data_IF_022665023352
#
_entry.id   IF_022665023352
#
_cell.length_a   1.000
_cell.length_b   1.000
_cell.length_c   1.000
_cell.angle_alpha   90.00
_cell.angle_beta   90.00
_cell.angle_gamma   90.00
#
_symmetry.space_group_name_H-M   'P 1'
#
loop_
_entity.id
_entity.type
_entity.pdbx_description
1 polymer ?
#
# COMPACT_ATOMS: atom_id res chain seq x y z
N UNK A 1 -1.66 4.05 21.48
CA UNK A 1 -0.78 2.60 21.21
C UNK A 1 -0.02 3.27 19.50
N UNK A 2 -1.00 3.48 18.64
CA UNK A 2 -0.21 4.03 17.70
C UNK A 2 0.97 5.36 17.74
N UNK A 3 0.18 6.09 18.33
CA UNK A 3 0.97 7.42 18.84
C UNK A 3 2.48 7.06 19.36
N UNK A 4 2.51 5.65 19.63
CA UNK A 4 4.23 5.66 20.72
C UNK A 4 4.95 4.72 19.80
N UNK A 5 4.35 4.33 18.60
CA UNK A 5 5.28 3.77 17.47
C UNK A 5 6.33 4.27 16.60
N UNK A 6 6.67 5.59 16.71
CA UNK A 6 7.44 6.14 16.83
C UNK A 6 6.99 7.05 15.41
N UNK A 7 6.20 6.55 14.81
CA UNK A 7 5.72 7.53 13.74
C UNK A 7 5.03 8.73 14.00
N UNK A 8 5.46 9.23 12.30
CA UNK A 8 5.53 10.77 12.15
C UNK A 8 3.75 10.93 11.93
N UNK A 9 3.59 12.16 12.71
CA UNK A 9 2.43 12.20 12.28
C UNK A 9 2.11 13.62 12.47
N UNK A 10 0.96 13.86 11.65
CA UNK A 10 0.09 15.48 11.00
C UNK A 10 -1.15 15.21 11.85
N UNK A 11 -1.37 15.74 12.40
CA UNK A 11 -2.92 16.40 12.81
C UNK A 11 -3.83 14.66 13.52
N UNK A 12 -2.62 13.79 14.26
CA UNK A 12 -3.41 12.38 14.07
C UNK A 12 -3.45 11.51 13.05
N UNK A 13 -3.24 12.12 12.01
CA UNK A 13 -2.56 11.11 11.09
C UNK A 13 -1.34 11.10 10.24
N UNK A 14 -1.01 9.40 10.10
CA UNK A 14 0.44 8.94 9.66
C UNK A 14 0.76 9.46 8.17
N UNK A 15 1.75 10.65 8.35
CA UNK A 15 2.33 11.40 6.99
C UNK A 15 2.85 9.90 6.30
N UNK A 16 2.73 9.70 5.16
CA UNK A 16 3.15 9.16 4.21
C UNK A 16 3.88 9.59 3.37
N UNK A 17 4.83 8.77 2.45
CA UNK A 17 5.50 9.19 1.02
C UNK A 17 4.41 8.60 0.00
N UNK A 18 3.95 9.50 -1.43
CA UNK A 18 2.92 9.01 -2.11
C UNK A 18 3.74 8.32 -3.44
N UNK A 19 4.67 7.75 -3.65
CA UNK A 19 5.06 6.73 -4.66
C UNK A 19 4.54 5.37 -4.10
N UNK A 20 4.55 4.96 -2.81
CA UNK A 20 4.42 4.06 -2.12
C UNK A 20 3.59 3.71 -0.57
N UNK A 21 2.89 4.52 -0.17
CA UNK A 21 2.44 4.92 0.72
C UNK A 21 3.29 4.23 2.26
N UNK A 22 4.37 4.23 2.48
CA UNK A 22 5.41 3.79 3.49
C UNK A 22 5.44 5.04 4.41
N UNK A 23 6.05 4.83 5.77
CA UNK A 23 5.54 5.67 6.87
C UNK A 23 7.15 6.07 6.59
N UNK A 24 7.28 6.72 8.24
CA UNK A 24 8.93 7.45 8.09
C UNK A 24 9.57 5.80 8.77
N UNK A 25 8.68 4.48 9.14
CA UNK A 25 9.30 3.63 9.59
C UNK A 25 9.71 2.43 8.12
N UNK A 26 11.04 1.84 8.11
CA UNK A 26 11.00 1.10 6.80
C UNK A 26 10.00 -0.15 7.21
N UNK A 27 9.28 -0.55 5.89
CA UNK A 27 8.31 -2.09 6.20
C UNK A 27 7.09 -1.68 6.90
N UNK A 28 7.21 -0.37 7.51
CA UNK A 28 5.45 0.43 7.55
C UNK A 28 4.79 0.79 6.57
N UNK A 29 3.76 0.47 6.41
CA UNK A 29 2.34 1.38 5.27
C UNK A 29 1.62 1.67 5.97
N UNK A 30 0.99 3.16 5.59
CA UNK A 30 -0.50 3.24 5.96
C UNK A 30 -1.36 3.77 4.68
N UNK A 31 -2.68 3.39 4.75
CA UNK A 31 -3.59 3.54 3.86
C UNK A 31 -5.07 4.04 4.49
N UNK A 32 -5.87 4.42 3.75
CA UNK A 32 -7.15 5.14 3.90
C UNK A 32 -6.90 6.37 4.50
N UNK A 33 -7.98 6.08 5.75
CA UNK A 33 -8.31 7.24 6.19
C UNK A 33 -7.24 7.53 7.56
N UNK A 34 -6.38 6.85 7.97
CA UNK A 34 -5.43 6.68 9.11
C UNK A 34 -4.16 7.71 8.05
N UNK A 35 -4.20 7.75 7.23
CA UNK A 35 -2.86 8.40 5.96
C UNK A 35 -3.08 9.92 5.76
N UNK A 36 -1.75 10.77 6.06
CA UNK A 36 -1.92 11.98 5.28
C UNK A 36 -1.38 12.42 3.94
N UNK A 37 -0.82 12.96 3.17
CA UNK A 37 -0.08 13.84 2.71
C UNK A 37 -0.70 14.84 1.59
N UNK A 38 0.01 15.69 0.64
CA UNK A 38 -0.22 17.00 -0.05
C UNK A 38 -1.52 16.24 -0.59
N UNK A 39 -2.79 17.35 -0.54
CA UNK A 39 -4.02 16.55 -1.57
C UNK A 39 -4.63 15.24 -1.18
N UNK A 40 -4.39 15.05 -0.03
CA UNK A 40 -5.31 13.82 0.38
C UNK A 40 -6.93 14.05 0.56
N UNK A 41 -7.73 13.07 -0.13
CA UNK A 41 -9.31 12.97 0.19
C UNK A 41 -9.18 11.69 0.94
N UNK A 42 -10.24 11.77 1.95
CA UNK A 42 -10.68 11.04 2.93
C UNK A 42 -11.62 9.96 2.29
N UNK A 43 -11.51 9.48 1.15
CA UNK A 43 -12.58 8.51 0.34
C UNK A 43 -11.91 7.11 -0.25
N UNK A 44 -12.55 6.41 -0.36
CA UNK A 44 -12.70 4.92 0.03
C UNK A 44 -12.17 4.50 -1.40
N UNK A 45 -12.59 5.13 -2.73
CA UNK A 45 -11.73 5.13 -3.69
C UNK A 45 -9.79 5.25 -3.83
N UNK A 46 -9.72 6.80 -2.43
CA UNK A 46 -7.89 6.49 -2.63
C UNK A 46 -7.68 5.42 -1.82
N UNK A 47 -7.91 4.95 -1.07
CA UNK A 47 -7.83 3.77 -0.14
C UNK A 47 -7.10 2.86 -0.94
N UNK A 48 -8.58 2.54 -1.85
CA UNK A 48 -8.14 1.63 -2.97
C UNK A 48 -6.66 1.77 -4.19
N UNK A 49 -6.55 2.92 -4.24
CA UNK A 49 -5.50 3.30 -4.83
C UNK A 49 -4.10 3.33 -4.21
N UNK A 50 -4.73 3.45 -2.83
CA UNK A 50 -3.26 3.80 -2.05
C UNK A 50 -2.69 2.25 -1.87
N UNK A 51 -3.45 1.42 -1.19
CA UNK A 51 -3.65 -0.56 -0.94
C UNK A 51 -3.05 -0.66 -2.13
N UNK A 52 -3.33 -0.17 -3.70
CA UNK A 52 -2.37 -1.20 -4.83
C UNK A 52 -1.02 -1.00 -4.78
N UNK A 53 -0.69 0.54 -4.47
CA UNK A 53 0.67 0.86 -4.48
C UNK A 53 1.82 0.31 -3.42
N UNK A 54 0.98 0.29 -2.21
CA UNK A 54 1.12 -0.16 -1.02
C UNK A 54 2.00 -1.56 -1.45
N UNK A 55 0.95 -2.56 -1.80
CA UNK A 55 1.48 -3.66 -2.00
C UNK A 55 1.98 -4.04 -3.01
N UNK A 56 2.41 -3.03 -3.87
CA UNK A 56 4.13 -3.31 -5.01
C UNK A 56 5.14 -3.40 -3.95
N UNK A 57 5.30 -2.43 -3.31
CA UNK A 57 6.14 -2.16 -2.49
C UNK A 57 6.46 -3.15 -1.62
N UNK A 58 5.39 -3.70 -0.76
CA UNK A 58 5.11 -4.80 0.20
C UNK A 58 5.56 -6.33 -0.52
N UNK A 59 5.32 -6.59 -1.80
CA UNK A 59 5.85 -7.75 -2.67
C UNK A 59 7.71 -7.74 -2.30
N UNK A 60 8.34 -6.60 -3.07
CA UNK A 60 9.54 -6.20 -2.93
C UNK A 60 10.45 -6.79 -1.75
N UNK A 61 9.75 -6.39 -0.99
CA UNK A 61 10.16 -6.51 0.67
C UNK A 61 9.95 -8.72 1.17
N UNK A 62 8.65 -8.60 0.85
CA UNK A 62 8.36 -9.94 1.03
C UNK A 62 9.17 -11.31 0.38
N UNK A 63 9.28 -10.97 -0.86
CA UNK A 63 9.91 -11.75 -1.76
C UNK A 63 11.29 -11.23 -2.36
N UNK A 64 12.25 -10.61 -1.94
CA UNK A 64 13.49 -10.02 -2.42
C UNK A 64 14.03 -10.69 -3.67
N UNK A 65 13.87 -12.10 -3.65
CA UNK A 65 14.68 -12.90 -4.87
C UNK A 65 13.49 -12.99 -6.23
N UNK A 66 12.19 -12.36 -6.10
CA UNK A 66 11.31 -12.49 -7.22
C UNK A 66 11.27 -11.12 -7.59
N UNK A 67 11.28 -11.64 -9.32
CA UNK A 67 11.16 -9.86 -10.07
C UNK A 67 9.54 -10.18 -10.00
N UNK A 68 9.02 -9.09 -9.34
CA UNK A 68 7.34 -8.36 -10.14
C UNK A 68 7.31 -8.66 -11.18
N UNK A 69 6.28 -9.32 -11.82
CA UNK A 69 6.06 -9.20 -13.36
C UNK A 69 4.63 -8.95 -13.13
N UNK A 70 4.32 -7.53 -13.66
CA UNK A 70 2.93 -6.65 -13.88
C UNK A 70 1.75 -7.48 -14.88
N UNK A 71 0.59 -8.17 -14.20
CA UNK A 71 -0.55 -8.20 -15.18
C UNK A 71 -1.77 -7.92 -15.03
N UNK A 72 -2.34 -7.84 -15.95
CA UNK A 72 -4.05 -7.29 -16.03
C UNK A 72 -4.92 -8.72 -15.30
N UNK A 73 -5.90 -8.34 -14.39
CA UNK A 73 -6.67 -9.32 -13.76
C UNK A 73 -7.56 -9.99 -15.20
N UNK A 74 -7.51 -9.27 -16.24
CA UNK A 74 -8.68 -9.82 -17.52
C UNK A 74 -7.95 -10.89 -18.41
N UNK A 75 -6.76 -11.01 -18.55
CA UNK A 75 -5.74 -11.63 -18.84
C UNK A 75 -4.77 -13.06 -18.01
N UNK A 76 -4.65 -12.74 -17.68
CA UNK A 76 -3.59 -13.64 -16.91
C UNK A 76 -4.17 -14.81 -16.27
N UNK A 77 -3.91 -15.98 -16.73
CA UNK A 77 -4.17 -17.16 -16.21
C UNK A 77 -3.72 -17.58 -14.78
N UNK A 78 -2.56 -16.26 -14.48
CA UNK A 78 -1.94 -17.30 -13.30
C UNK A 78 -2.57 -16.49 -11.87
N UNK A 79 -3.06 -15.45 -12.06
CA UNK A 79 -4.22 -14.26 -11.86
C UNK A 79 -5.39 -15.16 -11.56
N UNK A 80 -5.92 -15.59 -12.57
CA UNK A 80 -6.93 -16.13 -12.46
C UNK A 80 -7.03 -17.37 -11.29
N UNK A 81 -5.49 -18.10 -11.34
CA UNK A 81 -5.98 -19.47 -10.52
C UNK A 81 -5.35 -18.99 -9.09
N UNK A 82 -4.96 -17.55 -9.05
CA UNK A 82 -4.98 -17.30 -7.46
C UNK A 82 -6.31 -17.19 -6.86
N UNK A 83 -7.25 -16.08 -7.72
CA UNK A 83 -8.55 -16.15 -7.68
C UNK A 83 -9.28 -17.12 -7.66
N UNK A 84 -9.20 -18.46 -7.84
CA UNK A 84 -10.01 -19.53 -8.25
C UNK A 84 -10.80 -19.61 -9.22
N UNK A 85 -10.36 -18.95 -10.08
CA UNK A 85 -11.52 -18.66 -11.56
C UNK A 85 -10.94 -19.68 -12.59
N UNK A 86 -11.85 -21.12 -12.82
CA UNK A 86 -12.14 -21.90 -13.55
C UNK A 86 -11.85 -21.24 -14.89
#
# INVERSE_FOLDING_TARGET
PISNWGLNLEEKCILVNTKNFQTNEEGIFAIGDICTYPGKLKLILSGFHEGALAARECFTRARPNENFVFQYTTSSTQIHKRLGIK
#
